data_IF_214324770794
#
_entry.id   IF_214324770794
#
_cell.length_a   1.000
_cell.length_b   1.000
_cell.length_c   1.000
_cell.angle_alpha   90.00
_cell.angle_beta   90.00
_cell.angle_gamma   90.00
#
_symmetry.space_group_name_H-M   'P 1'
#
loop_
_entity.id
_entity.type
_entity.pdbx_description
1 polymer ?
#
# COMPACT_ATOMS: atom_id res chain seq x y z
N UNK A 1 -2.49 -23.25 4.86
CA UNK A 1 -1.96 -22.53 5.61
C UNK A 1 -1.47 -22.84 6.75
N UNK A 2 -2.22 -23.87 7.57
CA UNK A 2 -2.00 -24.72 9.06
C UNK A 2 -0.83 -25.69 8.78
N UNK A 3 -0.50 -26.34 7.61
CA UNK A 3 0.54 -27.41 7.31
C UNK A 3 1.92 -26.57 6.95
N UNK A 4 1.74 -25.37 6.38
CA UNK A 4 2.76 -24.33 6.15
C UNK A 4 3.64 -23.40 7.54
N UNK A 5 2.46 -23.01 8.40
CA UNK A 5 2.53 -22.58 9.81
C UNK A 5 2.89 -23.98 10.92
N UNK A 6 4.03 -23.38 11.67
CA UNK A 6 4.01 -24.30 12.62
C UNK A 6 4.76 -23.66 13.94
N UNK A 7 5.73 -24.48 14.72
CA UNK A 7 6.48 -23.56 15.64
C UNK A 7 8.07 -22.90 15.37
N UNK A 8 8.64 -22.22 16.01
CA UNK A 8 9.82 -21.87 15.61
C UNK A 8 10.90 -22.64 15.38
N UNK A 9 11.72 -22.63 14.53
CA UNK A 9 12.80 -23.66 14.74
C UNK A 9 12.42 -25.15 14.01
N UNK A 10 11.44 -25.26 13.84
CA UNK A 10 10.44 -26.71 12.95
C UNK A 10 10.88 -26.11 11.23
N UNK A 11 11.03 -27.24 10.44
CA UNK A 11 10.95 -27.19 9.12
C UNK A 11 9.97 -27.61 8.42
N UNK A 12 9.67 -26.82 7.35
CA UNK A 12 8.60 -27.42 6.51
C UNK A 12 9.20 -27.38 4.63
N UNK A 13 9.05 -28.72 4.01
CA UNK A 13 9.24 -28.62 2.80
C UNK A 13 8.02 -28.74 2.15
N UNK A 14 8.23 -27.55 1.02
CA UNK A 14 7.49 -27.07 0.03
C UNK A 14 8.22 -27.36 -1.35
N UNK A 15 7.06 -27.99 -2.46
CA UNK A 15 7.26 -28.39 -3.73
C UNK A 15 6.69 -26.92 -4.25
N UNK A 16 7.59 -26.19 -4.85
CA UNK A 16 6.99 -24.85 -5.81
C UNK A 16 7.47 -24.58 -7.02
N UNK A 17 6.47 -24.26 -7.91
CA UNK A 17 7.12 -23.92 -9.35
C UNK A 17 6.70 -22.42 -9.79
N UNK A 18 7.80 -22.17 -9.94
CA UNK A 18 8.27 -20.54 -10.70
C UNK A 18 7.19 -20.64 -11.75
N UNK A 19 6.29 -19.10 -11.82
CA UNK A 19 5.08 -19.09 -13.43
C UNK A 19 5.77 -19.30 -14.67
N UNK A 20 7.53 -19.14 -14.67
CA UNK A 20 7.92 -19.31 -16.07
C UNK A 20 9.24 -20.42 -15.66
N UNK A 21 8.28 -21.72 -15.09
CA UNK A 21 9.34 -23.01 -15.00
C UNK A 21 8.47 -23.74 -15.29
N UNK A 22 9.01 -25.12 -16.05
CA UNK A 22 7.62 -26.44 -16.16
C UNK A 22 8.50 -27.63 -14.61
N UNK A 23 9.27 -27.26 -14.29
CA UNK A 23 9.97 -28.14 -13.45
C UNK A 23 9.95 -27.58 -11.92
N UNK A 24 9.21 -28.39 -10.71
CA UNK A 24 8.87 -27.84 -9.57
C UNK A 24 10.18 -28.66 -8.84
N UNK A 25 10.52 -27.12 -7.73
CA UNK A 25 11.53 -27.33 -6.67
C UNK A 25 10.98 -27.24 -5.34
N UNK A 26 12.25 -28.14 -4.97
CA UNK A 26 11.60 -28.79 -3.50
C UNK A 26 13.16 -27.53 -2.30
N UNK A 27 11.64 -26.77 -1.34
CA UNK A 27 12.72 -26.06 -1.01
C UNK A 27 12.28 -26.13 0.16
N UNK A 28 13.58 -26.72 1.60
CA UNK A 28 13.20 -26.68 3.03
C UNK A 28 13.47 -25.71 3.45
N UNK A 29 12.31 -24.98 4.34
CA UNK A 29 12.44 -23.95 5.19
C UNK A 29 11.99 -24.09 6.30
N UNK A 30 13.38 -23.27 7.60
CA UNK A 30 13.38 -23.48 8.77
C UNK A 30 12.08 -22.24 9.19
N UNK A 31 11.03 -22.39 9.80
CA UNK A 31 10.35 -21.30 10.76
C UNK A 31 10.77 -20.55 12.05
N UNK A 32 10.74 -19.35 12.07
CA UNK A 32 11.08 -18.42 12.42
C UNK A 32 10.02 -17.10 12.63
N UNK A 33 10.07 -16.66 13.48
CA UNK A 33 9.49 -15.10 13.37
C UNK A 33 10.17 -14.21 12.39
N UNK A 34 9.52 -13.85 11.49
CA UNK A 34 9.76 -12.68 10.84
C UNK A 34 9.05 -11.18 10.72
N UNK A 35 9.92 -10.59 11.57
CA UNK A 35 9.46 -9.33 11.45
C UNK A 35 9.51 -8.57 10.72
N UNK A 36 8.31 -8.73 10.03
CA UNK A 36 8.38 -7.34 8.35
C UNK A 36 8.20 -6.38 9.21
N UNK A 37 9.14 -5.00 8.95
CA UNK A 37 9.27 -3.67 8.72
C UNK A 37 7.93 -3.35 7.93
N UNK A 38 6.89 -3.03 7.81
CA UNK A 38 5.76 -2.27 7.45
C UNK A 38 5.89 -1.42 6.84
N UNK A 39 6.91 -0.21 7.28
CA UNK A 39 7.55 0.71 6.93
C UNK A 39 9.19 1.19 6.76
N UNK A 40 9.55 1.21 5.92
CA UNK A 40 10.84 1.33 5.10
C UNK A 40 11.04 2.65 4.96
N UNK A 41 12.26 3.51 6.09
CA UNK A 41 13.19 4.91 4.88
C UNK A 41 14.15 4.92 4.62
N UNK A 42 14.52 5.60 3.18
CA UNK A 42 15.73 5.09 3.20
C UNK A 42 15.58 6.75 2.40
N UNK A 43 16.94 7.21 2.78
CA UNK A 43 16.67 8.84 1.87
C UNK A 43 17.56 8.82 1.08
N UNK A 44 17.03 9.58 -0.19
CA UNK A 44 17.64 9.94 -1.32
C UNK A 44 18.36 11.21 -1.22
N UNK A 45 19.37 11.14 -2.17
CA UNK A 45 20.00 12.41 -2.30
C UNK A 45 19.19 13.34 -2.72
N UNK A 46 19.20 14.76 -2.25
CA UNK A 46 18.30 16.24 -2.30
C UNK A 46 17.50 16.22 -1.63
N UNK A 47 17.66 15.22 0.12
CA UNK A 47 17.09 14.90 0.97
C UNK A 47 15.73 14.64 0.86
N UNK A 48 14.95 13.89 -0.21
CA UNK A 48 14.19 13.27 -0.42
C UNK A 48 14.04 11.89 0.47
N UNK A 49 12.87 11.60 1.09
CA UNK A 49 12.63 10.76 1.55
C UNK A 49 12.11 9.16 0.82
N UNK A 50 12.23 8.21 0.35
CA UNK A 50 11.87 6.66 -0.36
C UNK A 50 11.14 6.03 1.16
N UNK A 51 10.27 6.08 1.34
CA UNK A 51 9.19 5.92 2.63
C UNK A 51 8.23 4.07 1.57
N UNK A 52 8.65 3.31 1.86
CA UNK A 52 7.92 2.04 1.54
C UNK A 52 7.02 1.42 2.38
N UNK A 53 5.93 1.13 2.02
CA UNK A 53 4.78 0.67 2.91
C UNK A 53 4.84 -0.58 2.30
N UNK A 54 4.85 -1.97 3.29
CA UNK A 54 5.00 -3.26 2.51
C UNK A 54 3.47 -4.18 2.75
N UNK A 55 2.55 -3.04 3.31
CA UNK A 55 1.38 -3.54 4.04
C UNK A 55 0.81 -2.77 5.27
N UNK A 56 -0.49 -3.07 5.95
CA UNK A 56 -1.47 -2.14 6.21
C UNK A 56 -1.12 -2.87 7.47
N UNK A 57 -0.69 -2.93 8.55
CA UNK A 57 -0.85 -3.82 9.81
C UNK A 57 -1.22 -2.82 10.99
N UNK A 58 -1.56 -4.00 12.53
CA UNK A 58 -1.75 -3.25 13.34
C UNK A 58 -0.79 -2.33 13.63
N UNK A 59 0.27 -1.92 13.80
CA UNK A 59 1.70 -1.34 13.72
C UNK A 59 2.16 -0.02 12.91
N UNK A 60 1.40 -0.44 11.58
CA UNK A 60 2.03 0.55 10.80
C UNK A 60 1.72 1.90 10.84
N UNK A 61 0.63 2.37 11.53
CA UNK A 61 0.84 3.90 11.88
C UNK A 61 1.89 4.06 12.76
N UNK A 62 2.21 3.64 13.38
CA UNK A 62 3.36 3.64 14.76
C UNK A 62 4.33 3.69 13.85
N UNK A 63 4.49 2.81 13.54
CA UNK A 63 6.28 2.73 12.53
C UNK A 63 6.15 3.97 11.43
N UNK A 64 4.91 4.19 10.55
CA UNK A 64 5.30 5.54 10.08
C UNK A 64 5.82 7.12 10.43
N UNK A 65 4.80 6.80 11.74
CA UNK A 65 5.13 8.41 12.67
C UNK A 65 6.63 7.89 12.85
N UNK A 66 7.20 7.15 13.27
CA UNK A 66 8.84 6.66 13.45
C UNK A 66 9.80 7.09 12.05
N UNK A 67 9.31 6.38 11.64
CA UNK A 67 9.86 7.00 10.28
C UNK A 67 9.87 8.42 9.66
N UNK A 68 8.43 9.21 9.77
CA UNK A 68 8.00 10.16 9.23
C UNK A 68 9.15 11.90 10.44
N UNK A 69 9.48 11.21 11.66
CA UNK A 69 9.91 12.04 13.06
C UNK A 69 11.68 11.99 12.49
N UNK A 70 11.99 10.63 11.51
CA UNK A 70 13.75 10.07 11.60
C UNK A 70 13.58 11.38 9.95
N UNK A 71 12.34 11.42 9.33
CA UNK A 71 12.65 12.13 7.97
C UNK A 71 12.75 13.45 8.31
N UNK A 72 12.41 14.22 9.59
CA UNK A 72 12.40 15.90 10.17
C UNK A 72 13.63 16.39 10.50
N UNK A 73 14.39 14.90 11.30
CA UNK A 73 15.47 14.88 11.76
C UNK A 73 16.49 14.66 10.77
N UNK A 74 16.30 14.21 9.50
CA UNK A 74 17.12 14.27 8.11
C UNK A 74 17.06 15.45 7.79
N UNK A 75 16.28 16.30 8.14
CA UNK A 75 15.76 17.39 7.51
C UNK A 75 15.52 17.01 5.95
N UNK A 76 14.44 16.37 5.68
CA UNK A 76 13.97 16.31 4.52
C UNK A 76 12.77 17.07 4.13
N UNK A 77 12.51 17.23 2.71
CA UNK A 77 12.06 18.21 2.05
C UNK A 77 11.09 17.61 1.26
N UNK A 78 10.86 16.14 0.89
CA UNK A 78 9.97 16.10 -0.31
C UNK A 78 10.08 14.48 0.23
N UNK A 79 8.79 13.53 -0.17
CA UNK A 79 8.40 12.34 0.13
C UNK A 79 8.36 11.60 -1.46
N UNK A 80 9.01 10.48 -1.78
CA UNK A 80 8.37 9.76 -2.67
C UNK A 80 7.84 7.98 -1.69
N UNK A 81 6.04 8.32 -1.65
CA UNK A 81 5.86 7.19 -1.09
C UNK A 81 5.56 6.02 -1.71
N UNK A 82 6.05 4.44 -1.43
CA UNK A 82 5.75 3.68 -2.50
C UNK A 82 5.14 2.22 -2.02
N UNK A 83 3.84 2.14 -2.70
CA UNK A 83 2.73 1.60 -2.49
C UNK A 83 3.35 0.09 -3.59
N UNK A 84 4.63 -0.12 -4.15
CA UNK A 84 4.26 -0.74 -5.12
C UNK A 84 4.24 -2.47 -4.89
N UNK A 85 3.95 -3.34 -4.94
CA UNK A 85 3.90 -4.58 -4.45
C UNK A 85 3.27 -5.02 -2.86
N UNK A 86 2.42 -4.30 -2.48
CA UNK A 86 2.03 -3.91 -1.08
C UNK A 86 0.26 -4.16 -1.44
N UNK A 87 0.15 -5.34 -0.90
CA UNK A 87 -1.26 -6.26 -1.09
C UNK A 87 -2.39 -5.55 -0.28
N UNK A 88 -2.03 -4.46 0.56
CA UNK A 88 -3.13 -4.02 1.64
C UNK A 88 -3.00 -4.36 3.07
N UNK A 89 -4.43 -4.73 3.70
CA UNK A 89 -4.04 -5.29 5.16
C UNK A 89 -5.19 -4.57 5.79
N UNK A 90 -5.65 -3.87 6.95
CA UNK A 90 -6.58 -3.76 7.54
C UNK A 90 -6.88 -2.51 7.34
N UNK A 91 -8.68 -2.28 7.25
CA UNK A 91 -9.22 -0.67 6.61
C UNK A 91 -8.81 0.34 7.58
N UNK A 92 -8.70 -0.26 9.29
CA UNK A 92 -8.11 0.92 10.54
C UNK A 92 -6.68 1.24 10.06
N UNK A 93 -6.12 0.82 9.62
CA UNK A 93 -4.45 0.84 9.59
C UNK A 93 -4.72 1.63 8.39
N UNK A 94 -5.03 1.91 7.34
CA UNK A 94 -5.15 2.28 5.76
C UNK A 94 -5.65 3.56 6.18
N UNK A 95 -7.17 3.93 7.43
CA UNK A 95 -7.64 4.56 7.93
C UNK A 95 -6.50 6.07 8.52
N UNK A 96 -5.79 5.47 9.31
CA UNK A 96 -4.86 5.55 10.25
C UNK A 96 -3.69 6.29 9.54
N UNK A 97 -3.17 5.70 8.43
CA UNK A 97 -1.61 5.97 7.86
C UNK A 97 -2.51 7.62 6.67
N UNK A 98 -3.37 7.04 5.94
CA UNK A 98 -4.17 8.26 5.58
C UNK A 98 -4.35 9.85 6.19
N UNK A 99 -4.98 9.11 7.10
CA UNK A 99 -4.70 10.81 7.83
C UNK A 99 -3.13 11.16 8.55
N UNK A 100 -2.61 10.60 8.44
CA UNK A 100 -1.10 11.48 8.22
C UNK A 100 -0.91 12.34 7.37
N UNK A 101 -1.79 12.20 5.77
CA UNK A 101 -0.77 12.67 4.87
C UNK A 101 -1.93 13.70 4.72
N UNK A 102 -3.56 13.40 4.94
CA UNK A 102 -4.52 14.11 4.57
C UNK A 102 -5.37 14.97 5.98
N UNK A 103 -5.75 16.24 5.69
CA UNK A 103 -6.21 16.39 7.46
C UNK A 103 -7.42 16.68 7.73
N UNK A 104 -8.62 16.49 6.49
CA UNK A 104 -9.81 16.31 6.33
C UNK A 104 -10.47 15.56 6.03
N UNK A 105 -11.94 15.58 5.70
CA UNK A 105 -12.97 14.80 4.35
C UNK A 105 -12.97 13.53 5.19
N UNK A 106 -13.01 12.37 3.72
CA UNK A 106 -13.36 11.32 3.86
C UNK A 106 -11.77 10.36 3.25
N UNK A 107 -11.84 9.79 3.96
CA UNK A 107 -10.63 8.48 3.13
C UNK A 107 -11.51 7.41 2.33
N UNK A 108 -12.54 6.92 2.30
CA UNK A 108 -13.28 6.01 1.91
C UNK A 108 -14.77 5.91 2.59
N UNK A 109 -15.87 4.98 1.81
CA UNK A 109 -16.80 4.53 1.93
C UNK A 109 -17.31 2.89 1.40
N UNK A 110 -17.98 2.54 2.14
CA UNK A 110 -18.19 1.10 1.45
C UNK A 110 -20.25 1.27 1.48
N UNK A 111 -20.59 0.88 0.36
CA UNK A 111 -21.77 0.38 -0.04
C UNK A 111 -22.43 -1.49 0.09
N UNK A 112 -23.37 -1.64 0.59
CA UNK A 112 -23.62 -2.83 1.16
C UNK A 112 -24.21 -3.59 0.33
N UNK A 113 -25.08 -4.75 0.41
CA UNK A 113 -26.26 -5.25 -0.72
C UNK A 113 -27.47 -4.95 -0.42
N UNK A 114 -27.71 -3.88 0.99
CA UNK A 114 -28.91 -3.57 0.79
C UNK A 114 -29.10 -1.49 0.44
N UNK A 115 -27.58 -0.83 0.24
CA UNK A 115 -27.53 0.34 -0.19
C UNK A 115 -27.24 0.83 0.57
N UNK A 116 -26.84 0.60 1.90
CA UNK A 116 -26.61 1.31 3.46
C UNK A 116 -24.90 1.50 2.84
N UNK A 117 -24.90 2.90 3.01
CA UNK A 117 -23.16 3.34 3.01
C UNK A 117 -23.06 3.73 4.60
N UNK A 118 -21.24 3.13 4.45
CA UNK A 118 -20.34 3.57 5.87
C UNK A 118 -19.53 4.62 5.51
N UNK A 119 -18.96 5.72 5.91
CA UNK A 119 -18.49 6.26 5.86
C UNK A 119 -16.83 6.07 6.79
N UNK A 120 -15.65 6.36 6.51
CA UNK A 120 -14.61 6.13 6.75
C UNK A 120 -13.85 7.73 6.78
N UNK A 121 -13.96 8.16 7.63
CA UNK A 121 -13.75 10.03 7.62
C UNK A 121 -12.06 9.57 8.19
N UNK A 122 -11.16 10.75 7.74
CA UNK A 122 -9.84 11.25 8.18
C UNK A 122 -10.00 11.75 9.73
N UNK A 123 -9.06 11.07 10.24
CA UNK A 123 -8.83 11.43 11.74
C UNK A 123 -7.57 12.87 11.44
N UNK A 124 -7.84 13.77 12.75
CA UNK A 124 -6.64 14.93 13.18
C UNK A 124 -5.50 14.32 13.26
N UNK A 125 -4.80 15.70 13.58
CA UNK A 125 -3.45 15.66 14.06
C UNK A 125 -2.61 15.27 12.71
N UNK A 126 -2.42 14.67 11.66
CA UNK A 126 -1.77 14.00 10.39
C UNK A 126 0.28 14.90 10.54
N UNK A 127 0.67 14.10 10.36
CA UNK A 127 2.14 14.77 10.92
C UNK A 127 2.51 15.56 9.56
N UNK A 128 2.45 14.83 8.36
CA UNK A 128 2.35 15.16 7.02
C UNK A 128 2.24 15.43 5.85
N UNK A 129 1.37 16.46 6.44
CA UNK A 129 -0.04 17.29 5.67
C UNK A 129 0.88 18.00 4.35
N UNK A 130 1.52 18.33 4.53
CA UNK A 130 1.98 19.92 3.29
C UNK A 130 3.08 19.55 3.37
N UNK A 131 4.19 18.36 3.38
CA UNK A 131 5.06 17.94 2.99
C UNK A 131 4.82 17.51 1.29
N UNK A 132 5.52 18.06 0.34
CA UNK A 132 5.34 17.40 -0.89
C UNK A 132 5.94 15.89 -1.06
N UNK A 133 5.15 15.20 -2.28
CA UNK A 133 4.44 13.70 -1.81
C UNK A 133 4.60 13.43 -3.46
N UNK A 134 5.28 12.55 -4.19
CA UNK A 134 4.44 11.48 -5.48
C UNK A 134 4.34 9.81 -4.42
N UNK A 135 3.29 9.49 -4.94
CA UNK A 135 2.53 7.95 -4.54
C UNK A 135 3.60 6.97 -5.83
N UNK A 136 4.28 5.93 -5.35
CA UNK A 136 4.31 4.54 -6.29
C UNK A 136 3.47 3.62 -6.25
N UNK A 137 2.57 3.08 -6.75
CA UNK A 137 2.33 1.88 -6.99
C UNK A 137 2.31 0.87 -8.54
N UNK A 138 1.80 -0.25 -7.79
CA UNK A 138 1.87 -0.95 -9.10
C UNK A 138 0.47 -1.81 -9.30
N UNK A 139 0.18 -2.87 -10.02
CA UNK A 139 -0.66 -4.60 -10.58
C UNK A 139 -0.91 -4.77 -9.59
N UNK A 140 0.09 -5.00 -8.22
CA UNK A 140 0.38 -5.64 -6.60
C UNK A 140 -0.29 -4.47 -6.18
N UNK A 141 -0.53 -3.33 -6.16
CA UNK A 141 -0.59 -2.35 -5.25
C UNK A 141 -2.30 -2.97 -4.92
N UNK A 142 -2.73 -3.38 -3.99
CA UNK A 142 -4.16 -3.87 -4.14
C UNK A 142 -5.36 -3.31 -2.33
N UNK A 143 -6.30 -3.59 -2.46
CA UNK A 143 -7.24 -3.46 -1.31
C UNK A 143 -7.13 -2.00 -0.54
N UNK A 144 -5.96 -2.02 0.74
CA UNK A 144 -6.01 -1.03 1.16
C UNK A 144 -5.09 0.24 0.84
N UNK A 145 -3.98 -0.92 0.02
CA UNK A 145 -3.52 -0.21 -0.99
C UNK A 145 -4.32 1.39 -2.17
N UNK A 146 -5.07 0.30 -2.38
CA UNK A 146 -6.02 1.44 -3.19
C UNK A 146 -7.00 1.78 -2.95
N UNK A 147 -7.32 1.70 -1.42
CA UNK A 147 -8.11 2.82 -0.50
C UNK A 147 -7.44 4.20 -0.31
N UNK A 148 -5.88 4.16 -0.13
CA UNK A 148 -5.08 5.43 0.04
C UNK A 148 -5.04 5.99 -1.02
N UNK A 149 -4.47 4.83 -2.18
CA UNK A 149 -4.08 5.99 -3.56
C UNK A 149 -5.55 6.83 -4.33
N UNK A 150 -6.66 5.82 -3.75
CA UNK A 150 -8.08 6.57 -3.95
C UNK A 150 -8.44 7.97 -3.45
N UNK A 151 -8.11 7.56 -2.03
CA UNK A 151 -8.01 9.25 -1.16
C UNK A 151 -6.91 9.88 -1.56
N UNK A 152 -5.91 9.92 -2.04
CA UNK A 152 -4.28 10.88 -2.58
C UNK A 152 -5.14 11.64 -3.60
N UNK A 153 -5.47 10.80 -4.70
CA UNK A 153 -5.76 11.01 -6.22
C UNK A 153 -7.08 12.20 -5.87
N UNK A 154 -8.19 11.29 -4.79
CA UNK A 154 -9.81 12.22 -4.72
C UNK A 154 -9.68 13.97 -4.11
N UNK A 155 -8.39 13.85 -3.16
CA UNK A 155 -7.84 15.10 -2.33
C UNK A 155 -6.66 15.96 -3.52
N UNK A 156 -6.69 15.36 -4.54
CA UNK A 156 -5.16 16.35 -5.16
C UNK A 156 -4.10 16.48 -4.16
N UNK A 157 -3.82 15.53 -3.35
CA UNK A 157 -2.50 15.33 -2.23
C UNK A 157 -1.69 15.00 -3.16
N UNK A 158 -1.18 14.69 -4.21
CA UNK A 158 -0.16 13.79 -4.47
C UNK A 158 -0.19 13.70 -6.23
N UNK A 159 1.03 13.55 -6.81
CA UNK A 159 0.95 12.68 -8.05
C UNK A 159 1.37 11.27 -7.65
N UNK A 160 0.55 10.68 -8.82
CA UNK A 160 0.48 8.95 -8.50
C UNK A 160 1.39 8.47 -9.69
N UNK A 161 2.05 7.76 -9.57
CA UNK A 161 2.90 7.47 -10.64
C UNK A 161 2.88 5.47 -10.81
N UNK A 162 3.21 5.10 -11.74
CA UNK A 162 3.21 3.67 -12.12
C UNK A 162 2.04 3.10 -12.44
N UNK A 163 1.78 1.70 -12.34
CA UNK A 163 0.81 1.01 -13.56
C UNK A 163 -0.65 0.72 -12.88
N UNK A 164 -1.55 0.52 -13.44
CA UNK A 164 -2.80 0.46 -12.66
C UNK A 164 -3.19 -0.59 -11.80
N UNK A 165 -3.68 -0.29 -10.66
CA UNK A 165 -3.51 -1.05 -9.61
C UNK A 165 -4.28 -2.40 -9.67
N UNK A 166 -4.41 -3.33 -8.59
CA UNK A 166 -4.97 -4.74 -8.64
C UNK A 166 -6.99 -4.86 -8.86
N UNK A 167 -7.52 -3.72 -8.02
CA UNK A 167 -8.79 -3.46 -8.54
C UNK A 167 -9.54 -4.47 -7.49
N UNK A 168 -9.16 -4.37 -6.15
CA UNK A 168 -9.47 -5.27 -5.37
C UNK A 168 -10.03 -4.61 -4.25
N UNK A 169 -11.89 -4.29 -4.74
CA UNK A 169 -12.84 -3.04 -4.14
C UNK A 169 -13.99 -3.83 -3.19
N UNK A 170 -13.71 -5.19 -2.92
CA UNK A 170 -14.41 -6.12 -2.41
C UNK A 170 -14.25 -5.93 -0.89
N UNK A 171 -15.11 -5.63 0.14
CA UNK A 171 -15.22 -6.27 1.51
C UNK A 171 -15.51 -7.68 1.58
N UNK A 172 -14.82 -8.44 2.37
CA UNK A 172 -15.24 -10.35 2.17
C UNK A 172 -15.39 -10.54 3.49
N UNK A 173 -15.97 -11.34 4.38
CA UNK A 173 -16.06 -11.69 5.50
C UNK A 173 -16.06 -13.52 5.32
N UNK A 174 -15.39 -13.76 6.17
CA UNK A 174 -14.91 -15.48 6.20
C UNK A 174 -16.09 -16.21 7.62
N UNK A 175 -17.11 -16.63 6.72
CA UNK A 175 -17.64 -17.08 7.83
C UNK A 175 -17.21 -18.96 7.77
N UNK A 176 -16.50 -19.26 9.28
CA UNK A 176 -16.34 -20.63 9.70
C UNK A 176 -17.69 -21.54 9.61
N UNK A 177 -17.40 -22.94 9.46
CA UNK A 177 -18.42 -24.02 9.61
C UNK A 177 -17.94 -24.81 10.51
N UNK A 178 -19.05 -25.52 10.78
CA UNK A 178 -19.16 -26.92 11.54
C UNK A 178 -17.75 -27.75 11.62
N UNK A 179 -17.39 -28.18 10.61
CA UNK A 179 -16.22 -28.85 10.25
C UNK A 179 -14.76 -28.73 10.21
N UNK A 180 -14.85 -26.65 10.39
CA UNK A 180 -13.40 -26.71 10.41
C UNK A 180 -13.18 -25.01 8.99
N UNK A 181 -13.87 -25.67 7.74
CA UNK A 181 -13.81 -25.10 6.66
C UNK A 181 -15.04 -23.86 6.88
N UNK A 182 -14.66 -22.92 5.98
CA UNK A 182 -14.91 -21.66 5.66
C UNK A 182 -15.70 -21.37 4.53
N UNK A 183 -16.43 -20.13 4.22
CA UNK A 183 -17.49 -19.50 3.27
C UNK A 183 -16.43 -18.19 3.27
N UNK A 184 -16.06 -18.10 2.24
CA UNK A 184 -15.74 -16.40 1.84
C UNK A 184 -16.72 -15.41 1.37
N UNK A 185 -17.41 -14.95 1.17
CA UNK A 185 -18.22 -14.20 0.51
C UNK A 185 -18.25 -12.36 0.57
N UNK A 186 -17.92 -11.91 0.12
CA UNK A 186 -18.49 -9.98 -0.62
C UNK A 186 -19.83 -9.78 0.22
N UNK A 187 -19.76 -8.93 1.34
CA UNK A 187 -20.59 -8.00 1.68
C UNK A 187 -21.22 -6.99 1.51
N UNK A 188 -19.89 -6.06 0.96
CA UNK A 188 -20.17 -4.51 0.69
C UNK A 188 -18.76 -4.73 -0.31
N UNK A 189 -18.86 -2.67 -1.42
CA UNK A 189 -17.62 -2.82 -2.26
C UNK A 189 -17.64 -1.33 -1.65
N UNK A 190 -15.85 -1.02 -1.64
CA UNK A 190 -15.21 -0.05 -1.33
C UNK A 190 -15.45 0.72 -2.78
N UNK A 191 -15.33 2.64 -2.24
CA UNK A 191 -15.07 3.42 -3.01
C UNK A 191 -14.29 4.30 -2.94
N UNK A 192 -13.56 4.96 -3.30
CA UNK A 192 -12.87 6.62 -3.05
C UNK A 192 -13.89 7.40 -3.06
N UNK A 193 -13.47 8.66 -2.25
CA UNK A 193 -14.48 9.37 -1.57
C UNK A 193 -15.35 9.89 -2.63
N UNK A 194 -14.98 10.22 -4.15
CA UNK A 194 -15.29 10.72 -4.79
C UNK A 194 -16.30 9.72 -5.69
N UNK A 195 -15.74 8.62 -5.52
CA UNK A 195 -17.53 7.37 -6.03
C UNK A 195 -16.68 6.50 -6.64
N UNK A 196 -15.62 6.50 -7.26
CA UNK A 196 -14.73 5.72 -7.96
C UNK A 196 -14.59 4.22 -7.77
N UNK A 197 -15.21 3.60 -8.80
CA UNK A 197 -15.30 1.99 -8.22
C UNK A 197 -13.80 1.19 -8.39
N UNK A 198 -13.36 0.59 -7.04
CA UNK A 198 -12.17 -0.29 -7.11
C UNK A 198 -12.33 -1.17 -7.72
N UNK A 199 -13.10 -2.26 -7.17
CA UNK A 199 -14.01 -3.52 -7.92
C UNK A 199 -13.34 -3.58 -9.34
N UNK A 200 -12.86 -4.27 -9.84
CA UNK A 200 -12.67 -5.04 -10.92
C UNK A 200 -11.66 -4.05 -11.82
N UNK A 201 -11.60 -2.87 -11.57
CA UNK A 201 -11.37 -2.01 -12.93
C UNK A 201 -9.38 -1.47 -12.07
N UNK A 202 -9.51 -1.36 -10.53
CA UNK A 202 -8.30 -0.86 -10.19
C UNK A 202 -8.53 0.80 -10.21
N UNK A 203 -7.46 1.56 -9.71
CA UNK A 203 -6.82 2.53 -10.30
C UNK A 203 -6.29 3.30 -11.06
N UNK A 204 -6.18 3.97 -11.83
CA UNK A 204 -5.33 4.68 -12.89
C UNK A 204 -4.33 5.60 -12.53
N UNK A 205 -3.29 5.52 -12.09
CA UNK A 205 -2.08 6.86 -11.99
C UNK A 205 -2.77 7.69 -12.41
N UNK A 206 -2.12 8.90 -12.35
CA UNK A 206 -1.89 10.49 -13.24
C UNK A 206 -0.43 10.29 -14.07
N UNK A 207 0.66 9.19 -13.40
CA UNK A 207 1.67 9.26 -14.78
C UNK A 207 1.32 7.79 -14.95
N UNK A 208 1.23 6.91 -16.14
CA UNK A 208 1.31 6.08 -16.60
C UNK A 208 2.88 5.36 -17.05
N UNK A 209 3.46 4.97 -15.96
CA UNK A 209 5.11 4.31 -16.50
C UNK A 209 5.52 3.03 -15.85
N UNK A 210 4.85 2.37 -16.79
CA UNK A 210 5.46 0.55 -16.95
C UNK A 210 6.95 0.54 -16.82
N UNK A 211 7.49 -1.01 -15.70
CA UNK A 211 8.48 -0.63 -15.36
C UNK A 211 9.13 -1.04 -16.96
N UNK A 212 9.86 -0.62 -17.24
CA UNK A 212 10.61 -1.35 -18.42
C UNK A 212 11.68 -2.62 -17.57
N UNK A 213 12.03 -3.12 -18.35
CA UNK A 213 13.21 -4.11 -18.83
C UNK A 213 13.86 -3.83 -18.11
N UNK A 214 14.41 -3.12 -17.17
CA UNK A 214 15.74 -2.13 -17.17
C UNK A 214 16.63 -2.92 -16.67
N UNK A 215 18.06 -2.76 -16.95
CA UNK A 215 19.24 -3.13 -16.30
C UNK A 215 19.21 -3.07 -14.56
N UNK A 216 19.50 -4.55 -14.43
CA UNK A 216 19.03 -5.01 -12.35
C UNK A 216 19.24 -3.85 -11.49
N UNK A 217 19.71 -2.72 -11.71
CA UNK A 217 20.09 -1.47 -11.07
C UNK A 217 18.94 -0.44 -11.12
N UNK A 218 18.50 -0.36 -12.22
CA UNK A 218 17.54 1.19 -12.96
C UNK A 218 16.02 1.12 -11.90
N UNK A 219 15.54 2.03 -11.33
CA UNK A 219 14.90 2.08 -10.89
C UNK A 219 13.62 3.38 -11.20
N UNK A 220 13.35 3.31 -12.46
CA UNK A 220 12.67 4.69 -13.54
C UNK A 220 11.62 4.92 -13.04
N UNK A 221 10.98 4.35 -12.41
CA UNK A 221 9.87 4.63 -11.71
C UNK A 221 9.97 5.66 -10.63
N UNK A 222 10.88 5.41 -9.49
CA UNK A 222 11.44 6.13 -8.47
C UNK A 222 12.22 7.55 -9.08
N UNK A 223 12.74 6.90 -9.94
CA UNK A 223 13.78 8.29 -10.61
C UNK A 223 12.69 9.63 -11.16
N UNK A 224 11.68 9.22 -11.79
CA UNK A 224 10.60 9.44 -12.21
C UNK A 224 10.29 10.50 -10.90
N UNK A 225 9.77 9.83 -9.84
CA UNK A 225 8.96 10.48 -8.87
C UNK A 225 10.02 11.39 -8.17
N UNK A 226 11.09 11.14 -7.95
CA UNK A 226 11.93 12.36 -7.50
C UNK A 226 12.29 13.68 -8.57
N UNK A 227 12.34 13.30 -9.88
CA UNK A 227 12.46 14.61 -11.00
C UNK A 227 10.83 15.03 -10.64
N UNK A 228 9.73 14.65 -10.24
CA UNK A 228 8.71 15.36 -10.41
C UNK A 228 8.48 16.46 -9.15
N UNK A 229 9.09 15.62 -7.39
CA UNK A 229 9.02 16.41 -6.38
C UNK A 229 10.13 17.55 -6.77
N UNK A 230 11.64 17.51 -7.82
CA UNK A 230 12.33 18.48 -7.85
C UNK A 230 12.19 19.66 -8.39
N UNK A 231 10.80 18.97 -9.21
CA UNK A 231 10.27 20.31 -10.09
C UNK A 231 9.21 21.14 -9.11
N UNK A 232 8.31 20.09 -7.78
CA UNK A 232 7.54 20.97 -7.53
C UNK A 232 8.21 22.13 -6.18
N UNK A 233 9.20 20.84 -6.03
CA UNK A 233 9.79 21.71 -5.08
C UNK A 233 10.68 23.28 -5.36
N UNK A 234 10.85 23.43 -6.88
CA UNK A 234 11.47 24.49 -7.55
C UNK A 234 10.09 25.78 -7.62
N UNK A 235 9.14 25.35 -7.93
CA UNK A 235 8.26 26.15 -8.41
C UNK A 235 7.07 26.53 -7.14
N UNK A 236 7.67 25.99 -6.25
CA UNK A 236 6.94 26.55 -4.58
C UNK A 236 7.94 27.16 -3.60
N UNK A 237 8.64 27.60 -4.20
CA UNK A 237 9.81 28.75 -3.55
C UNK A 237 10.12 29.65 -4.19
#
# INVERSE_FOLDING_TARGET
>A
VQLIRGDRGTKVTLLLRHLNSSEPVSIEIERDIINLESVTLLMQVGRIGHLRLSGFTGTTNDDLEDALERFERSQGIGLVLDLRNNPGGLVSSVVDVTSQFIGDGLVLYQIDARGNRRNWDVKSGGKALEIPMVVLVNEFSASASEVFTGAIIDNDRATVIGTTTFGKGSVTNLWPLDDGSGVNFTTARWFTPNGSVIEGEGLTPDVMLEPLEAEEDEDLQLDRAIEILKEQLTMGG
#
